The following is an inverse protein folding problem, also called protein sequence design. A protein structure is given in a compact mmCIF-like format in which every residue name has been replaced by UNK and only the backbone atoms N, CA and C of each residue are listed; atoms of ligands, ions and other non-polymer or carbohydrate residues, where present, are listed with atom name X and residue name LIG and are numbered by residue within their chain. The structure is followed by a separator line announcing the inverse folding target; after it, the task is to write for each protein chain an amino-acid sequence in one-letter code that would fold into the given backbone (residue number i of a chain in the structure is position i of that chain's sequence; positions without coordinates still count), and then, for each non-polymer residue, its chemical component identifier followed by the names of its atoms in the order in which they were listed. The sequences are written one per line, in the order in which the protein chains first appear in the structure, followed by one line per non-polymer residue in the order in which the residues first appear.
data_IF_194354238433
#
_entry.id   IF_194354238433
#
_cell.length_a   1.000
_cell.length_b   1.000
_cell.length_c   1.000
_cell.angle_alpha   90.00
_cell.angle_beta   90.00
_cell.angle_gamma   90.00
#
_symmetry.space_group_name_H-M   'P 1'
#
loop_
_entity.id
_entity.type
_entity.pdbx_description
1 polymer ?
#
# COMPACT_ATOMS: atom_id res chain seq x y z
N UNK A 1 6.07 -26.18 -54.54
CA UNK A 1 5.13 -26.04 -53.35
C UNK A 1 3.39 -25.70 -53.60
N UNK A 2 2.70 -26.97 -53.47
CA UNK A 2 1.23 -27.07 -54.28
C UNK A 2 0.46 -26.40 -53.23
N UNK A 3 0.02 -25.37 -53.72
CA UNK A 3 -1.65 -25.07 -52.88
C UNK A 3 -2.22 -26.15 -52.74
N UNK A 4 -2.99 -25.99 -51.82
CA UNK A 4 -3.91 -26.82 -51.14
C UNK A 4 -5.32 -25.79 -51.46
N UNK A 5 -5.89 -26.49 -52.23
CA UNK A 5 -7.11 -25.36 -52.26
C UNK A 5 -7.89 -25.80 -51.22
N UNK A 6 -8.73 -24.83 -50.49
CA UNK A 6 -9.33 -25.50 -49.26
C UNK A 6 -10.67 -25.26 -50.08
N UNK A 7 -11.74 -26.50 -50.16
CA UNK A 7 -12.89 -26.77 -50.32
C UNK A 7 -13.43 -25.66 -50.64
N UNK A 8 -14.06 -25.39 -51.71
CA UNK A 8 -15.20 -24.32 -51.27
C UNK A 8 -16.61 -24.75 -50.50
N UNK A 9 -17.44 -24.44 -49.39
CA UNK A 9 -18.05 -24.59 -49.14
C UNK A 9 -19.35 -25.31 -49.72
N UNK A 10 -19.99 -26.06 -50.13
CA UNK A 10 -21.34 -26.24 -50.47
C UNK A 10 -22.18 -25.22 -50.17
N UNK A 11 -22.85 -24.12 -51.55
CA UNK A 11 -23.57 -23.05 -50.90
C UNK A 11 -24.59 -23.14 -49.99
N UNK A 12 -25.20 -23.03 -49.16
CA UNK A 12 -25.92 -22.94 -48.03
C UNK A 12 -27.40 -23.14 -48.74
N UNK A 13 -28.28 -24.06 -48.25
CA UNK A 13 -29.81 -23.88 -48.60
C UNK A 13 -30.63 -22.51 -48.64
N UNK A 14 -31.38 -22.16 -48.84
CA UNK A 14 -31.86 -21.09 -48.58
C UNK A 14 -32.91 -21.07 -47.41
N UNK A 15 -32.98 -22.41 -46.71
CA UNK A 15 -33.41 -22.70 -45.40
C UNK A 15 -32.36 -22.38 -44.26
N UNK A 16 -31.39 -23.35 -44.27
CA UNK A 16 -29.75 -22.85 -43.87
C UNK A 16 -29.74 -21.00 -43.47
N UNK A 17 -29.87 -20.57 -44.94
CA UNK A 17 -29.44 -19.05 -44.95
C UNK A 17 -30.51 -18.34 -43.49
N UNK A 18 -31.65 -18.62 -44.19
CA UNK A 18 -32.96 -17.89 -43.03
C UNK A 18 -32.53 -18.45 -41.20
N UNK A 19 -32.14 -19.65 -41.31
CA UNK A 19 -31.95 -20.38 -39.66
C UNK A 19 -30.50 -19.46 -39.40
N UNK A 20 -29.56 -19.45 -40.28
CA UNK A 20 -28.47 -18.29 -39.87
C UNK A 20 -28.83 -17.00 -39.51
N UNK A 21 -29.83 -16.39 -40.54
CA UNK A 21 -29.80 -14.94 -40.40
C UNK A 21 -30.62 -15.31 -38.51
N UNK A 22 -31.49 -15.99 -38.37
CA UNK A 22 -32.45 -15.47 -37.40
C UNK A 22 -31.77 -15.85 -35.69
N UNK A 23 -30.50 -16.77 -36.27
CA UNK A 23 -29.65 -16.89 -35.23
C UNK A 23 -28.68 -15.82 -34.97
N UNK A 24 -28.01 -14.89 -36.24
CA UNK A 24 -27.15 -13.78 -35.60
C UNK A 24 -27.80 -12.55 -35.43
N UNK A 25 -29.12 -12.84 -35.92
CA UNK A 25 -29.44 -11.24 -35.80
C UNK A 25 -31.25 -11.33 -35.26
N UNK A 26 -31.52 -10.50 -34.37
CA UNK A 26 -32.77 -10.24 -34.05
C UNK A 26 -34.06 -9.68 -35.23
N UNK A 27 -33.67 -8.52 -36.34
CA UNK A 27 -33.61 -7.69 -37.28
C UNK A 27 -33.39 -8.09 -38.42
N UNK A 28 -34.01 -8.40 -39.64
CA UNK A 28 -32.94 -7.93 -40.87
C UNK A 28 -33.80 -7.07 -41.25
N UNK A 29 -33.45 -6.19 -42.60
CA UNK A 29 -33.84 -4.98 -43.44
C UNK A 29 -32.96 -5.22 -44.82
N UNK A 30 -33.84 -4.51 -45.89
CA UNK A 30 -33.03 -4.73 -47.02
C UNK A 30 -33.54 -3.70 -47.93
N UNK A 31 -32.85 -2.35 -48.01
CA UNK A 31 -33.15 -1.63 -48.52
C UNK A 31 -32.75 -1.06 -50.12
N UNK A 32 -33.82 -0.87 -50.77
CA UNK A 32 -33.36 -0.50 -52.22
C UNK A 32 -33.51 1.34 -52.54
N UNK A 33 -32.74 1.53 -52.75
CA UNK A 33 -32.28 3.30 -52.71
C UNK A 33 -32.94 3.48 -53.75
N UNK A 34 -33.13 2.77 -55.14
CA UNK A 34 -33.71 3.34 -56.01
C UNK A 34 -35.35 3.38 -56.02
N UNK A 35 -36.14 2.96 -55.30
CA UNK A 35 -37.36 2.82 -55.37
C UNK A 35 -37.79 3.43 -53.74
N UNK A 36 -36.75 3.36 -52.96
CA UNK A 36 -37.34 3.76 -51.60
C UNK A 36 -37.78 2.77 -50.93
N UNK A 37 -37.80 1.29 -51.49
CA UNK A 37 -38.50 0.59 -50.91
C UNK A 37 -37.99 -0.30 -49.24
N UNK A 38 -38.20 -0.11 -48.21
CA UNK A 38 -37.32 -1.30 -47.13
C UNK A 38 -38.29 -2.34 -46.96
N UNK A 39 -37.52 -3.72 -47.22
CA UNK A 39 -37.96 -4.59 -46.62
C UNK A 39 -37.35 -5.19 -45.23
N UNK A 40 -38.09 -5.64 -44.15
CA UNK A 40 -38.02 -6.10 -43.15
C UNK A 40 -38.57 -7.52 -42.52
N UNK A 41 -37.90 -8.24 -41.97
CA UNK A 41 -38.58 -9.84 -41.52
C UNK A 41 -39.54 -9.57 -40.56
N UNK A 42 -40.34 -10.57 -40.13
CA UNK A 42 -40.67 -10.82 -39.01
C UNK A 42 -40.00 -10.22 -37.34
N UNK A 43 -38.80 -11.01 -37.76
CA UNK A 43 -38.10 -10.75 -36.30
C UNK A 43 -37.74 -9.84 -36.07
N UNK A 44 -37.65 -8.67 -37.27
CA UNK A 44 -37.24 -7.02 -36.63
C UNK A 44 -38.85 -6.22 -35.95
N UNK A 45 -39.91 -6.88 -36.67
CA UNK A 45 -41.28 -6.19 -35.66
C UNK A 45 -41.44 -6.86 -34.49
N UNK A 46 -40.89 -8.14 -34.44
CA UNK A 46 -41.20 -9.04 -32.94
C UNK A 46 -40.33 -8.18 -31.99
N UNK A 47 -39.26 -7.74 -32.68
CA UNK A 47 -37.98 -7.22 -31.55
C UNK A 47 -38.47 -6.15 -30.98
N UNK A 48 -39.34 -4.97 -31.74
CA UNK A 48 -39.86 -4.36 -31.46
C UNK A 48 -41.30 -3.86 -30.86
N UNK A 49 -41.86 -5.10 -30.56
CA UNK A 49 -43.19 -5.69 -30.69
C UNK A 49 -44.39 -5.23 -31.51
N UNK A 50 -44.18 -4.73 -32.69
CA UNK A 50 -44.86 -4.61 -33.89
C UNK A 50 -45.64 -5.79 -34.36
N UNK A 51 -46.93 -5.74 -34.89
CA UNK A 51 -47.42 -6.41 -35.48
C UNK A 51 -46.61 -7.02 -37.17
N UNK A 52 -46.44 -8.04 -37.40
CA UNK A 52 -45.71 -7.93 -38.97
C UNK A 52 -46.28 -7.52 -39.55
N UNK A 53 -45.32 -6.77 -40.30
CA UNK A 53 -45.65 -6.37 -41.49
C UNK A 53 -46.61 -4.95 -41.31
N UNK A 54 -47.31 -4.81 -39.98
CA UNK A 54 -48.19 -3.48 -39.32
C UNK A 54 -47.70 -1.93 -40.76
N UNK A 55 -46.03 -1.87 -40.56
CA UNK A 55 -45.53 -0.43 -41.07
C UNK A 55 -45.51 -0.48 -42.31
N UNK A 56 -45.30 0.71 -42.91
CA UNK A 56 -44.84 1.09 -44.48
C UNK A 56 -43.25 0.47 -44.91
N UNK A 57 -43.44 -0.25 -45.75
CA UNK A 57 -41.99 -0.66 -46.52
C UNK A 57 -41.67 0.46 -47.09
N UNK A 58 -41.16 1.32 -46.11
CA UNK A 58 -40.15 2.81 -46.52
C UNK A 58 -38.67 3.26 -45.67
N UNK A 59 -38.02 4.02 -46.04
CA UNK A 59 -36.87 4.50 -44.69
C UNK A 59 -37.66 5.19 -44.16
N UNK A 60 -38.58 6.44 -44.24
CA UNK A 60 -39.54 6.77 -43.29
C UNK A 60 -40.10 6.10 -42.21
N UNK A 61 -40.42 5.16 -42.45
CA UNK A 61 -41.18 4.50 -41.07
C UNK A 61 -39.52 4.09 -40.22
N UNK A 62 -38.59 3.46 -40.90
CA UNK A 62 -37.30 3.56 -39.50
C UNK A 62 -37.01 5.07 -39.35
N UNK A 63 -36.80 6.23 -39.64
CA UNK A 63 -36.67 7.09 -39.30
C UNK A 63 -37.61 7.48 -38.12
N UNK A 64 -38.71 7.30 -38.12
CA UNK A 64 -40.14 7.78 -37.64
C UNK A 64 -39.69 6.74 -36.11
N UNK A 65 -38.77 5.27 -35.81
CA UNK A 65 -38.33 4.58 -34.63
C UNK A 65 -37.42 5.09 -33.84
N UNK A 66 -36.85 5.89 -34.73
CA UNK A 66 -35.21 6.51 -33.94
C UNK A 66 -35.88 7.46 -33.10
N UNK A 67 -35.32 6.92 -31.76
CA UNK A 67 -35.12 7.88 -30.41
C UNK A 67 -34.77 9.80 -31.30
N UNK A 68 -35.54 10.24 -30.94
CA UNK A 68 -35.58 12.32 -30.75
C UNK A 68 -33.82 12.22 -31.13
N UNK A 69 -33.51 12.34 -29.48
CA UNK A 69 -32.10 12.71 -29.46
C UNK A 69 -31.19 11.78 -30.31
N UNK A 70 -30.94 10.71 -30.95
CA UNK A 70 -30.55 9.99 -31.48
C UNK A 70 -30.70 10.24 -33.19
N UNK A 71 -31.39 10.65 -33.67
CA UNK A 71 -31.96 11.09 -34.80
C UNK A 71 -30.48 11.62 -35.70
N UNK A 72 -30.01 12.97 -34.64
CA UNK A 72 -29.04 13.51 -35.71
C UNK A 72 -27.78 12.94 -35.82
N UNK A 73 -27.57 11.81 -35.05
CA UNK A 73 -26.16 11.20 -35.27
C UNK A 73 -26.37 10.41 -36.18
N UNK A 74 -27.49 9.33 -35.84
CA UNK A 74 -27.62 8.07 -36.64
C UNK A 74 -27.53 8.80 -38.10
N UNK A 75 -28.30 9.99 -38.45
CA UNK A 75 -28.49 10.00 -39.54
C UNK A 75 -27.15 10.61 -40.46
N UNK A 76 -26.41 11.45 -40.05
CA UNK A 76 -25.01 11.92 -39.91
C UNK A 76 -24.25 10.54 -40.61
N UNK A 77 -24.21 9.72 -39.87
CA UNK A 77 -23.57 8.66 -39.74
C UNK A 77 -23.97 7.45 -41.24
N UNK A 78 -25.23 7.33 -41.12
CA UNK A 78 -25.59 6.52 -42.26
C UNK A 78 -25.38 7.71 -43.70
N UNK A 79 -25.65 9.12 -43.86
CA UNK A 79 -25.75 9.70 -45.01
C UNK A 79 -23.74 9.87 -45.29
N UNK A 80 -22.65 9.86 -44.05
CA UNK A 80 -21.16 9.47 -44.34
C UNK A 80 -21.09 8.18 -45.02
N UNK A 81 -21.62 7.14 -44.85
CA UNK A 81 -21.44 5.98 -45.00
C UNK A 81 -21.89 5.91 -46.59
N UNK A 82 -22.88 6.22 -46.92
CA UNK A 82 -23.73 6.17 -48.27
C UNK A 82 -22.82 6.94 -49.49
N UNK A 83 -21.96 7.70 -48.66
CA UNK A 83 -21.32 8.94 -49.52
C UNK A 83 -19.92 8.40 -49.50
N UNK A 84 -19.68 6.92 -48.93
CA UNK A 84 -18.32 6.09 -49.28
C UNK A 84 -17.34 7.21 -48.39
N UNK A 85 -17.50 7.70 -46.85
CA UNK A 85 -16.99 8.90 -46.21
C UNK A 85 -16.49 7.66 -44.95
N UNK A 86 -17.30 6.88 -45.13
CA UNK A 86 -17.00 5.58 -43.84
C UNK A 86 -16.76 4.36 -44.33
N UNK A 87 -16.12 3.12 -43.69
CA UNK A 87 -15.69 2.20 -44.75
C UNK A 87 -16.89 1.06 -44.00
N UNK A 88 -17.14 1.49 -43.11
CA UNK A 88 -18.52 0.51 -42.14
C UNK A 88 -19.39 1.33 -41.90
N UNK A 89 -21.12 0.65 -41.84
CA UNK A 89 -22.04 0.95 -41.34
C UNK A 89 -22.69 0.48 -40.03
N UNK A 90 -21.90 0.70 -38.83
CA UNK A 90 -21.87 0.37 -37.49
C UNK A 90 -22.70 1.62 -36.32
N UNK A 91 -23.71 1.38 -36.25
CA UNK A 91 -24.08 2.32 -35.48
C UNK A 91 -25.40 1.91 -33.96
N UNK A 92 -25.00 1.96 -33.22
CA UNK A 92 -26.11 1.96 -31.63
C UNK A 92 -26.84 3.18 -31.71
N UNK A 93 -28.40 2.95 -31.42
CA UNK A 93 -29.27 3.77 -31.07
C UNK A 93 -30.86 3.18 -30.27
N UNK A 94 -31.54 4.14 -30.14
CA UNK A 94 -32.78 3.59 -29.31
C UNK A 94 -34.00 4.15 -30.28
N UNK A 95 -34.45 2.68 -30.39
CA UNK A 95 -35.84 2.00 -31.67
C UNK A 95 -37.03 2.84 -30.21
N UNK A 96 -37.91 2.85 -30.71
CA UNK A 96 -39.40 3.04 -30.25
C UNK A 96 -40.04 1.89 -30.31
N UNK A 97 -40.25 0.88 -29.33
CA UNK A 97 -41.36 -0.31 -29.58
C UNK A 97 -42.57 0.06 -29.52
N UNK A 98 -43.78 -0.68 -29.61
CA UNK A 98 -45.07 -0.51 -29.92
C UNK A 98 -46.00 -0.07 -29.13
N UNK A 99 -44.82 -0.41 -27.91
CA UNK A 99 -45.93 0.23 -26.20
C UNK A 99 -45.19 1.32 -25.65
N UNK A 100 -44.62 2.08 -26.83
CA UNK A 100 -43.92 3.55 -26.40
C UNK A 100 -42.47 3.79 -25.40
N UNK A 101 -42.10 2.26 -25.23
CA UNK A 101 -41.25 2.36 -24.66
C UNK A 101 -39.88 2.53 -25.22
N UNK A 102 -38.55 2.67 -25.29
CA UNK A 102 -37.40 2.21 -26.20
C UNK A 102 -36.85 1.57 -25.94
N UNK A 103 -35.82 0.43 -26.73
CA UNK A 103 -35.13 -0.82 -27.23
C UNK A 103 -33.67 0.22 -27.65
N UNK A 104 -32.64 -0.31 -26.93
CA UNK A 104 -31.21 -0.36 -27.39
C UNK A 104 -30.88 -1.26 -28.82
N UNK A 105 -31.16 -0.77 -29.67
CA UNK A 105 -30.61 -1.82 -31.08
C UNK A 105 -29.33 -1.33 -31.75
N UNK A 106 -28.13 -2.46 -31.94
CA UNK A 106 -26.94 -2.13 -32.69
C UNK A 106 -27.18 -2.42 -34.15
N UNK A 107 -26.98 -1.49 -35.29
CA UNK A 107 -27.38 -1.60 -36.88
C UNK A 107 -26.27 -1.70 -37.68
N UNK A 108 -26.48 -2.58 -38.06
CA UNK A 108 -25.12 -3.01 -39.29
C UNK A 108 -25.34 -3.24 -40.61
N UNK A 109 -24.63 -2.37 -41.27
CA UNK A 109 -25.10 -2.89 -42.86
C UNK A 109 -24.08 -2.94 -43.88
N UNK A 110 -24.01 -3.22 -44.71
CA UNK A 110 -23.52 -3.47 -46.09
C UNK A 110 -23.87 -2.51 -47.49
N UNK A 111 -23.69 -2.02 -48.42
CA UNK A 111 -23.79 -1.43 -50.16
C UNK A 111 -23.45 -2.91 -50.49
N UNK A 112 -24.45 -3.44 -51.11
CA UNK A 112 -24.78 -4.82 -51.97
C UNK A 112 -24.80 -4.86 -53.11
N UNK A 113 -24.49 -3.53 -53.65
CA UNK A 113 -25.03 -3.00 -55.03
C UNK A 113 -24.80 -1.41 -55.47
N UNK A 114 -24.13 -0.97 -57.04
CA UNK A 114 -23.97 0.27 -56.87
C UNK A 114 -24.93 0.30 -58.40
N UNK A 115 -25.42 2.22 -58.68
CA UNK A 115 -25.70 1.84 -59.86
C UNK A 115 -24.84 2.77 -60.54
N UNK A 116 -25.19 2.86 -61.83
CA UNK A 116 -24.02 2.89 -63.17
C UNK A 116 -23.25 4.75 -62.75
N UNK A 117 -23.90 5.06 -62.05
CA UNK A 117 -23.57 6.63 -61.62
C UNK A 117 -22.55 6.82 -60.27
N UNK A 118 -22.32 5.20 -59.68
CA UNK A 118 -21.52 5.34 -58.60
C UNK A 118 -22.90 5.40 -56.95
N UNK A 119 -23.87 5.86 -57.42
CA UNK A 119 -24.62 6.03 -56.42
C UNK A 119 -24.90 4.59 -55.76
N UNK A 120 -25.85 4.37 -54.47
CA UNK A 120 -26.15 3.40 -53.70
C UNK A 120 -27.33 2.95 -54.52
N UNK A 121 -27.30 1.59 -54.94
CA UNK A 121 -28.58 0.83 -55.34
C UNK A 121 -29.44 0.06 -54.44
N UNK A 122 -28.82 -0.66 -53.38
CA UNK A 122 -29.15 -1.88 -52.47
C UNK A 122 -28.25 -2.02 -51.24
N UNK A 123 -28.41 -1.60 -49.94
CA UNK A 123 -28.05 -2.26 -49.09
C UNK A 123 -28.79 -2.97 -48.01
N UNK A 124 -28.06 -4.21 -47.35
CA UNK A 124 -28.43 -5.15 -46.37
C UNK A 124 -27.66 -5.16 -45.19
N UNK A 125 -28.83 -5.10 -44.09
CA UNK A 125 -28.27 -4.89 -43.01
C UNK A 125 -29.35 -5.75 -41.69
N UNK A 126 -28.72 -5.53 -40.53
CA UNK A 126 -29.16 -6.10 -39.47
C UNK A 126 -28.97 -5.76 -37.82
N UNK A 127 -30.28 -5.76 -37.32
CA UNK A 127 -30.79 -5.15 -36.54
C UNK A 127 -30.16 -5.62 -35.34
N UNK A 128 -29.50 -5.94 -33.86
CA UNK A 128 -29.47 -6.35 -33.12
C UNK A 128 -29.98 -6.35 -31.57
N UNK A 129 -30.86 -6.57 -30.87
CA UNK A 129 -30.91 -6.14 -29.37
C UNK A 129 -30.16 -6.44 -28.30
N UNK A 130 -29.33 -4.70 -27.99
CA UNK A 130 -28.33 -4.67 -27.35
C UNK A 130 -28.98 -3.92 -25.68
N UNK A 131 -30.02 -4.07 -25.39
CA UNK A 131 -30.56 -3.78 -24.28
C UNK A 131 -30.05 -4.18 -23.21
N UNK A 132 -30.19 -5.44 -23.25
CA UNK A 132 -29.46 -6.25 -21.76
C UNK A 132 -28.30 -6.12 -21.60
N UNK A 133 -27.25 -5.63 -22.42
CA UNK A 133 -25.74 -6.05 -22.73
C UNK A 133 -25.78 -3.97 -22.36
N UNK A 134 -26.58 -3.22 -22.07
CA UNK A 134 -26.51 -1.76 -22.30
C UNK A 134 -26.83 -1.85 -20.36
N UNK A 135 -28.01 -2.56 -20.15
CA UNK A 135 -28.55 -2.31 -18.45
C UNK A 135 -27.22 -3.06 -17.36
N UNK A 136 -26.52 -4.35 -18.30
CA UNK A 136 -25.65 -4.96 -17.34
C UNK A 136 -24.31 -3.72 -17.82
N UNK A 137 -23.79 -3.39 -18.46
CA UNK A 137 -23.09 -2.74 -18.43
C UNK A 137 -23.26 -0.83 -17.36
N UNK A 138 -24.43 -0.70 -17.33
CA UNK A 138 -24.47 0.14 -16.60
C UNK A 138 -24.67 -0.54 -15.27
N UNK A 139 -25.31 -1.24 -15.05
CA UNK A 139 -25.67 -2.13 -13.80
C UNK A 139 -24.13 -2.26 -12.71
N UNK A 140 -22.71 -2.64 -14.01
CA UNK A 140 -21.53 -3.21 -13.32
C UNK A 140 -20.78 -1.70 -13.03
N UNK A 141 -21.19 -0.07 -14.14
CA UNK A 141 -20.36 0.89 -13.53
C UNK A 141 -21.02 1.56 -12.47
N UNK A 142 -22.23 1.26 -12.18
CA UNK A 142 -22.94 1.58 -10.62
C UNK A 142 -21.98 0.52 -9.41
N UNK A 143 -22.11 -0.62 -9.84
CA UNK A 143 -21.27 -0.97 -8.87
C UNK A 143 -19.98 -1.04 -8.86
N UNK A 144 -19.47 -0.65 -9.59
CA UNK A 144 -18.05 -0.35 -9.27
C UNK A 144 -17.15 0.66 -8.59
N UNK A 145 -18.44 2.11 -8.94
CA UNK A 145 -18.31 3.45 -8.22
C UNK A 145 -18.64 3.45 -6.84
N UNK A 146 -19.60 2.25 -6.15
CA UNK A 146 -20.01 1.97 -5.18
C UNK A 146 -18.46 1.23 -4.38
N UNK A 147 -18.09 0.41 -4.99
CA UNK A 147 -17.27 -0.35 -4.54
C UNK A 147 -15.38 0.51 -4.67
N UNK A 148 -15.27 1.41 -5.14
CA UNK A 148 -14.50 2.27 -5.04
C UNK A 148 -14.63 3.28 -3.91
N UNK A 149 -15.47 3.60 -3.72
CA UNK A 149 -16.23 4.48 -2.10
C UNK A 149 -15.83 3.51 -1.42
N UNK A 150 -16.09 2.64 -1.28
CA UNK A 150 -16.27 1.92 0.21
C UNK A 150 -14.57 1.34 0.12
N UNK A 151 -13.42 1.03 -1.02
CA UNK A 151 -12.24 0.40 -0.93
C UNK A 151 -11.75 1.77 -0.20
N UNK A 152 -12.03 2.79 -0.48
CA UNK A 152 -11.69 4.94 -0.34
C UNK A 152 -11.97 5.02 1.22
N UNK A 153 -12.62 4.46 1.85
CA UNK A 153 -13.01 4.68 2.97
C UNK A 153 -12.65 3.41 4.03
N UNK A 154 -12.62 2.00 3.74
CA UNK A 154 -11.74 1.24 4.23
C UNK A 154 -10.34 1.65 4.55
N UNK A 155 -9.80 1.87 3.49
CA UNK A 155 -8.18 2.39 3.39
C UNK A 155 -7.78 3.40 4.18
N UNK A 156 -8.76 4.42 4.30
CA UNK A 156 -8.95 5.49 5.15
C UNK A 156 -9.17 5.24 6.78
N UNK A 157 -10.05 4.20 6.99
CA UNK A 157 -9.67 3.59 8.70
C UNK A 157 -8.59 2.65 8.82
N UNK A 158 -8.20 2.06 8.10
CA UNK A 158 -7.11 0.79 8.05
C UNK A 158 -5.89 1.60 8.27
N UNK A 159 -5.85 2.98 7.69
CA UNK A 159 -4.59 3.89 7.59
C UNK A 159 -4.76 4.98 9.16
N UNK A 160 -5.40 5.16 9.38
CA UNK A 160 -5.32 5.52 10.66
C UNK A 160 -5.35 4.59 11.94
N UNK A 161 -6.11 3.09 11.64
CA UNK A 161 -5.74 2.22 13.05
C UNK A 161 -4.56 2.06 12.84
N UNK A 162 -4.13 1.84 11.77
CA UNK A 162 -2.38 1.39 11.76
C UNK A 162 -1.60 2.70 12.20
N UNK A 163 -1.75 3.53 12.52
CA UNK A 163 -1.12 4.71 12.64
C UNK A 163 -1.75 5.07 14.52
N UNK A 164 -2.70 4.97 15.00
CA UNK A 164 -2.77 4.41 16.63
C UNK A 164 -2.27 3.38 17.10
N UNK A 165 -2.16 2.09 16.25
CA UNK A 165 -0.91 1.39 16.82
C UNK A 165 -0.34 0.92 17.01
N UNK A 166 0.40 1.72 15.82
CA UNK A 166 2.29 2.11 15.91
C UNK A 166 2.59 3.56 16.94
N UNK A 167 1.64 4.39 17.40
CA UNK A 167 1.86 5.34 18.06
C UNK A 167 2.19 4.61 19.99
N UNK A 168 0.94 3.28 19.83
CA UNK A 168 1.16 2.49 20.80
C UNK A 168 2.28 1.60 21.16
N UNK A 169 2.47 1.33 20.44
CA UNK A 169 3.41 0.08 20.17
C UNK A 169 5.21 1.07 20.46
N UNK A 170 5.22 2.06 20.01
CA UNK A 170 6.26 3.16 20.68
C UNK A 170 6.34 3.46 21.66
N UNK A 171 4.98 4.03 22.43
CA UNK A 171 4.47 3.96 23.90
C UNK A 171 5.15 2.96 25.07
N UNK A 172 4.69 1.98 24.68
CA UNK A 172 4.91 0.87 25.03
C UNK A 172 6.08 0.38 25.10
N UNK A 173 6.82 0.53 24.14
CA UNK A 173 8.31 0.29 23.96
C UNK A 173 9.31 1.20 24.39
N UNK A 174 9.23 2.45 24.85
CA UNK A 174 9.20 3.56 25.75
C UNK A 174 9.54 3.33 27.20
N UNK A 175 7.88 2.70 27.59
CA UNK A 175 7.82 2.21 29.05
C UNK A 175 8.71 1.02 29.58
N UNK A 176 8.97 0.14 28.67
CA UNK A 176 9.36 -1.22 28.89
C UNK A 176 11.13 -1.27 28.36
N UNK A 177 11.92 -0.30 27.75
CA UNK A 177 13.08 -0.01 27.31
C UNK A 177 13.46 0.98 28.20
N UNK A 178 12.88 1.86 28.89
CA UNK A 178 13.72 3.43 29.77
C UNK A 178 13.51 3.35 30.89
N UNK A 179 14.74 3.92 31.92
CA UNK A 179 14.14 3.88 33.12
C UNK A 179 13.60 4.43 33.82
N UNK A 180 12.74 4.58 34.34
CA UNK A 180 11.12 5.52 34.62
C UNK A 180 11.54 7.07 35.18
N UNK A 181 13.20 7.02 35.90
CA UNK A 181 13.36 8.01 36.93
C UNK A 181 14.46 8.69 35.87
N UNK A 182 15.40 8.39 34.95
CA UNK A 182 16.78 8.79 34.63
C UNK A 182 16.20 9.16 32.87
N UNK A 183 15.03 8.22 32.42
CA UNK A 183 14.82 7.80 30.95
C UNK A 183 16.07 7.88 30.16
N UNK A 184 17.19 7.21 30.19
CA UNK A 184 18.18 6.13 29.86
C UNK A 184 17.51 5.17 29.87
N UNK A 185 18.58 3.99 28.94
CA UNK A 185 18.09 2.82 28.89
C UNK A 185 17.44 1.98 30.22
N UNK A 186 17.26 1.25 30.38
CA UNK A 186 16.83 0.09 31.66
C UNK A 186 17.79 -1.01 31.40
N UNK A 187 17.32 -2.18 32.51
CA UNK A 187 18.19 -2.95 32.47
C UNK A 187 17.89 -4.13 31.70
N UNK A 188 16.66 -4.18 31.01
CA UNK A 188 16.45 -5.58 29.68
C UNK A 188 16.27 -4.47 28.52
N UNK A 189 16.30 -3.39 28.36
CA UNK A 189 17.12 -2.51 27.17
C UNK A 189 18.46 -3.14 26.82
N UNK A 190 19.16 -2.98 28.16
CA UNK A 190 20.74 -3.07 28.28
C UNK A 190 21.05 -4.77 28.16
N UNK A 191 20.24 -5.44 28.77
CA UNK A 191 20.58 -7.19 28.37
C UNK A 191 20.26 -7.22 26.78
N UNK A 192 19.33 -6.70 26.25
CA UNK A 192 19.04 -7.08 24.96
C UNK A 192 20.21 -6.54 23.84
N UNK A 193 20.64 -5.21 24.38
CA UNK A 193 21.61 -4.65 23.66
C UNK A 193 23.15 -5.47 23.58
N UNK A 194 23.25 -5.31 24.24
CA UNK A 194 24.75 -6.51 24.89
C UNK A 194 24.98 -7.53 24.34
N UNK A 195 23.63 -8.22 23.95
CA UNK A 195 23.56 -10.05 23.56
C UNK A 195 23.85 -9.45 21.87
N UNK A 196 23.10 -8.71 21.45
CA UNK A 196 23.90 -8.18 20.21
C UNK A 196 24.92 -7.80 19.91
N UNK A 197 25.58 -6.78 20.37
CA UNK A 197 26.73 -6.04 20.60
C UNK A 197 28.34 -7.63 20.30
N UNK A 198 27.69 -8.51 21.68
CA UNK A 198 28.40 -9.64 21.57
C UNK A 198 28.89 -10.35 20.46
N UNK A 199 27.39 -10.66 19.90
CA UNK A 199 26.86 -11.08 18.54
C UNK A 199 27.99 -10.27 17.17
N UNK A 200 27.97 -9.14 17.29
CA UNK A 200 28.82 -8.64 16.17
C UNK A 200 29.93 -8.69 16.37
N UNK A 201 30.34 -8.16 17.87
CA UNK A 201 31.70 -8.38 17.94
C UNK A 201 32.60 -9.61 17.54
N UNK A 202 31.99 -10.84 17.39
CA UNK A 202 32.47 -11.83 17.45
C UNK A 202 32.28 -12.25 16.07
N UNK A 203 31.41 -11.36 15.05
CA UNK A 203 30.88 -12.26 13.81
C UNK A 203 32.02 -11.22 12.99
N UNK A 204 32.59 -10.06 13.42
CA UNK A 204 33.05 -9.13 12.56
C UNK A 204 34.51 -8.85 13.51
N UNK A 205 34.94 -9.52 14.34
CA UNK A 205 36.39 -9.23 15.01
C UNK A 205 36.39 -8.17 15.57
N UNK A 206 35.49 -7.61 15.99
CA UNK A 206 35.70 -6.04 16.60
C UNK A 206 35.75 -5.92 18.01
N UNK A 207 36.19 -5.19 18.75
CA UNK A 207 36.56 -5.04 20.07
C UNK A 207 35.11 -4.50 20.52
N UNK A 208 34.75 -4.86 21.93
CA UNK A 208 33.49 -4.43 22.46
C UNK A 208 33.82 -4.53 23.89
N UNK A 209 34.09 -3.35 24.68
CA UNK A 209 33.96 -2.88 26.18
C UNK A 209 32.86 -2.61 26.72
N UNK A 210 32.96 -2.83 28.21
CA UNK A 210 31.68 -2.43 29.51
C UNK A 210 32.04 -1.78 30.55
N UNK A 211 31.75 -0.72 30.59
CA UNK A 211 32.06 0.15 32.12
C UNK A 211 30.96 0.21 32.91
N UNK A 212 30.83 -0.87 33.96
CA UNK A 212 30.26 -1.31 35.14
C UNK A 212 30.33 0.38 35.94
N UNK A 213 29.44 0.95 36.78
CA UNK A 213 29.35 1.93 37.20
C UNK A 213 28.73 1.89 38.35
N UNK A 214 28.79 2.67 40.15
CA UNK A 214 28.09 2.62 40.93
C UNK A 214 28.27 3.72 41.64
N UNK A 215 27.38 4.59 41.80
CA UNK A 215 27.81 6.08 43.15
C UNK A 215 28.21 5.48 44.74
N UNK A 216 29.46 6.28 44.76
CA UNK A 216 29.85 5.74 46.04
C UNK A 216 29.14 6.78 47.25
N UNK A 217 28.60 5.91 47.98
CA UNK A 217 28.08 6.11 49.33
C UNK A 217 26.93 6.53 49.11
N UNK A 218 25.99 6.44 48.02
CA UNK A 218 24.88 7.12 47.60
C UNK A 218 23.74 6.55 48.75
N UNK A 219 23.76 5.42 49.48
CA UNK A 219 22.39 5.35 50.41
C UNK A 219 22.49 6.16 51.74
N UNK A 220 23.78 6.40 52.27
CA UNK A 220 23.99 7.63 53.38
C UNK A 220 23.34 8.74 52.56
N UNK A 221 23.12 9.16 51.51
CA UNK A 221 23.11 10.76 50.86
C UNK A 221 21.50 10.39 50.99
N UNK A 222 20.78 9.49 50.93
CA UNK A 222 19.56 9.19 50.67
C UNK A 222 18.87 9.25 52.31
N UNK A 223 19.79 8.44 53.26
CA UNK A 223 19.41 8.32 54.62
C UNK A 223 19.12 9.70 54.68
N UNK A 224 20.02 10.79 55.00
CA UNK A 224 20.60 12.43 55.37
C UNK A 224 19.74 13.42 54.52
N UNK A 225 19.17 13.23 53.39
CA UNK A 225 18.73 14.34 52.36
C UNK A 225 17.36 14.12 51.79
N UNK A 226 16.99 12.24 52.10
CA UNK A 226 16.07 11.89 51.69
C UNK A 226 15.48 11.50 50.02
N UNK A 227 15.25 10.64 49.56
CA UNK A 227 15.09 9.68 48.07
C UNK A 227 14.91 11.14 47.43
N UNK A 228 13.98 12.11 47.14
CA UNK A 228 13.48 12.92 46.09
C UNK A 228 14.77 13.74 46.01
N UNK A 229 15.57 14.10 46.57
CA UNK A 229 17.21 14.61 46.65
C UNK A 229 18.12 13.49 45.97
N UNK A 230 18.28 12.68 46.34
CA UNK A 230 18.84 11.18 45.67
C UNK A 230 18.22 11.32 43.82
N UNK A 231 16.94 11.14 44.03
CA UNK A 231 16.68 10.94 42.48
C UNK A 231 17.05 11.95 41.50
N UNK A 232 17.12 13.47 42.24
CA UNK A 232 17.13 14.91 41.27
C UNK A 232 18.74 14.80 40.87
N UNK A 233 19.43 13.37 41.96
CA UNK A 233 20.75 13.70 41.69
C UNK A 233 21.18 12.51 40.68
N UNK A 234 20.73 11.35 41.10
CA UNK A 234 20.35 10.65 39.66
C UNK A 234 20.56 11.35 38.39
N UNK A 235 19.41 11.79 38.30
CA UNK A 235 19.19 12.82 36.95
C UNK A 235 20.69 13.42 36.46
N UNK A 236 21.06 14.39 37.36
CA UNK A 236 21.62 15.12 37.26
C UNK A 236 22.89 14.44 37.17
N UNK A 237 22.98 13.53 37.37
CA UNK A 237 24.29 12.32 37.23
C UNK A 237 24.22 11.70 35.83
N UNK A 238 23.33 11.44 35.23
CA UNK A 238 23.15 10.84 33.62
C UNK A 238 23.20 12.06 32.84
N UNK A 239 22.93 13.09 32.83
CA UNK A 239 23.27 14.57 32.10
C UNK A 239 24.35 14.47 31.80
N UNK A 240 25.09 14.71 33.07
CA UNK A 240 26.84 14.75 32.74
C UNK A 240 27.44 13.78 32.27
N UNK A 241 27.06 11.93 32.56
CA UNK A 241 27.88 11.14 31.96
C UNK A 241 27.28 10.87 30.40
N UNK A 242 25.82 11.31 29.79
CA UNK A 242 25.91 11.88 28.56
C UNK A 242 26.42 12.57 27.54
N UNK A 243 27.18 13.75 28.40
CA UNK A 243 28.32 14.69 27.62
C UNK A 243 29.73 13.85 27.26
N UNK A 244 29.79 13.00 27.58
CA UNK A 244 31.10 12.29 27.89
C UNK A 244 31.05 10.54 26.68
N UNK A 245 29.82 10.10 26.13
CA UNK A 245 29.81 9.23 25.35
C UNK A 245 29.19 9.87 24.31
N UNK A 246 29.34 8.75 23.46
CA UNK A 246 29.34 8.84 21.64
C UNK A 246 27.65 8.29 21.39
N UNK A 247 27.62 9.25 20.13
CA UNK A 247 26.21 8.41 19.85
C UNK A 247 25.57 6.77 19.32
N UNK A 248 26.67 6.09 19.60
CA UNK A 248 26.68 4.40 19.62
C UNK A 248 26.79 4.05 20.92
N UNK A 249 27.14 4.45 22.02
CA UNK A 249 27.66 4.36 22.89
C UNK A 249 26.16 4.15 23.88
N UNK A 250 25.83 3.11 24.44
CA UNK A 250 24.65 2.61 25.42
C UNK A 250 24.97 3.15 26.77
N UNK A 251 24.32 4.29 27.60
CA UNK A 251 24.19 4.23 29.21
C UNK A 251 23.03 3.56 29.38
N UNK A 252 22.88 3.00 30.14
CA UNK A 252 22.11 2.37 30.87
C UNK A 252 21.97 2.37 32.56
N UNK A 253 20.38 2.06 32.81
CA UNK A 253 20.68 1.75 34.67
C UNK A 253 20.12 0.50 35.04
N UNK A 254 20.87 0.01 35.63
CA UNK A 254 21.60 -1.81 36.21
C UNK A 254 20.33 -1.92 36.93
N UNK A 255 20.72 -0.37 38.27
CA UNK A 255 19.10 -0.83 39.34
C UNK A 255 19.86 0.06 40.14
N UNK A 256 18.94 0.84 41.13
CA UNK A 256 19.24 1.58 42.14
C UNK A 256 20.42 3.25 41.62
N UNK A 257 21.49 2.61 42.43
CA UNK A 257 22.68 3.94 41.91
C UNK A 257 23.77 3.20 41.10
N UNK A 258 23.41 1.93 40.47
CA UNK A 258 24.37 1.38 39.54
C UNK A 258 23.69 1.73 38.20
N UNK A 259 24.94 2.11 37.27
CA UNK A 259 24.99 2.19 36.05
C UNK A 259 25.60 1.65 35.19
N UNK A 260 25.94 1.18 33.71
CA UNK A 260 26.12 0.36 33.00
C UNK A 260 26.12 1.14 31.61
N UNK A 261 27.61 0.89 30.78
CA UNK A 261 28.30 2.07 29.41
C UNK A 261 28.45 0.71 28.59
N UNK A 262 27.62 0.36 27.65
CA UNK A 262 28.08 -0.54 26.12
C UNK A 262 29.28 0.37 25.01
N UNK A 263 30.47 0.38 24.95
CA UNK A 263 31.24 0.76 24.07
C UNK A 263 31.58 -0.13 23.03
N UNK A 264 31.11 -0.26 21.88
CA UNK A 264 30.82 -0.76 20.59
C UNK A 264 31.89 -0.42 20.32
N UNK A 265 32.82 -1.77 19.43
CA UNK A 265 33.92 -0.79 18.63
C UNK A 265 34.89 -0.25 19.71
N UNK A 266 34.97 -0.51 20.75
CA UNK A 266 36.03 0.06 21.81
C UNK A 266 37.02 -0.85 22.27
N UNK A 267 38.18 -0.55 22.11
CA UNK A 267 39.32 -1.58 23.06
C UNK A 267 39.17 -1.39 24.27
N UNK A 268 40.05 -1.86 25.19
CA UNK A 268 40.40 -1.95 26.82
C UNK A 268 40.40 -0.27 27.21
N UNK A 269 41.92 -0.02 26.33
CA UNK A 269 42.34 1.30 26.03
C UNK A 269 41.64 2.78 26.25
N UNK A 270 40.66 2.28 25.16
CA UNK A 270 39.51 3.66 24.96
C UNK A 270 38.28 3.48 25.76
N UNK A 271 38.15 2.42 26.49
CA UNK A 271 37.27 2.17 27.21
C UNK A 271 37.71 2.41 28.97
N UNK A 272 38.96 2.90 29.32
CA UNK A 272 39.71 3.41 30.02
C UNK A 272 39.68 4.91 30.11
N UNK A 273 39.97 4.78 29.01
CA UNK A 273 39.94 6.34 28.80
C UNK A 273 38.76 7.50 29.28
N UNK A 274 37.44 6.71 28.24
CA UNK A 274 36.13 6.57 28.65
C UNK A 274 35.77 7.01 29.90
N UNK A 275 36.09 6.10 30.80
CA UNK A 275 35.93 6.14 32.22
C UNK A 275 37.02 7.15 32.92
N UNK A 276 38.09 7.51 32.50
CA UNK A 276 38.43 8.71 33.18
C UNK A 276 38.05 10.08 32.60
N UNK A 277 37.60 10.40 31.48
CA UNK A 277 36.93 11.45 31.23
C UNK A 277 35.35 11.27 32.02
N UNK A 278 34.40 10.36 32.12
CA UNK A 278 33.45 9.98 33.11
C UNK A 278 33.57 10.53 34.83
N UNK A 279 35.12 9.83 34.97
CA UNK A 279 35.51 10.34 36.38
C UNK A 279 36.11 12.00 36.76
N UNK A 280 35.93 12.31 35.50
CA UNK A 280 36.65 13.92 36.10
C UNK A 280 35.10 14.45 35.61
N UNK A 281 34.23 14.20 34.91
CA UNK A 281 33.24 15.05 34.85
C UNK A 281 31.87 14.99 35.88
N UNK A 282 32.31 14.13 36.93
CA UNK A 282 31.46 14.13 37.66
C UNK A 282 31.98 15.40 39.18
N UNK A 283 33.11 15.62 38.76
CA UNK A 283 33.07 16.84 39.50
C UNK A 283 32.32 18.27 39.20
N UNK A 284 32.13 17.83 38.14
CA UNK A 284 30.55 18.84 37.51
C UNK A 284 29.45 18.61 37.83
N UNK A 285 28.93 17.45 38.71
CA UNK A 285 27.84 16.91 39.11
C UNK A 285 27.52 18.06 40.42
N UNK A 286 26.38 18.49 40.79
CA UNK A 286 26.32 19.67 41.53
C UNK A 286 26.19 18.49 43.08
N UNK A 287 26.89 19.08 43.68
CA UNK A 287 26.46 18.84 45.65
C UNK A 287 25.67 18.15 45.61
N UNK A 288 25.36 17.44 46.51
CA UNK A 288 23.59 17.24 47.35
C UNK A 288 23.95 17.88 48.85
N UNK A 289 23.73 19.05 49.44
CA UNK A 289 23.77 19.64 50.74
C UNK A 289 25.54 19.80 50.49
N UNK A 290 26.06 19.30 51.89
CA UNK A 290 27.57 19.30 51.48
C UNK A 290 28.31 17.65 51.15
N UNK A 291 27.68 17.03 50.12
CA UNK A 291 28.13 16.05 49.98
C UNK A 291 28.58 15.85 48.01
N UNK A 292 30.00 15.83 47.63
CA UNK A 292 30.36 15.50 46.54
C UNK A 292 30.12 14.21 46.05
N UNK A 293 29.09 14.31 44.66
CA UNK A 293 29.45 12.58 44.27
C UNK A 293 30.56 11.94 43.65
N UNK A 294 30.53 10.93 43.87
CA UNK A 294 31.89 10.68 43.85
C UNK A 294 31.11 9.16 43.09
N UNK A 295 32.31 8.27 42.06
CA UNK A 295 31.87 7.12 41.16
C UNK A 295 32.81 6.06 41.37
N UNK A 296 32.50 4.96 41.31
CA UNK A 296 33.26 4.02 40.79
C UNK A 296 33.66 2.90 39.84
N UNK A 297 34.20 2.98 38.62
CA UNK A 297 34.14 1.93 37.81
C UNK A 297 35.26 0.60 37.64
N UNK A 298 34.21 -0.56 37.19
CA UNK A 298 34.49 -1.26 36.54
C UNK A 298 34.63 -1.48 34.78
N UNK A 299 36.16 -1.75 34.28
CA UNK A 299 36.39 -1.79 32.98
C UNK A 299 36.71 -3.26 32.27
N UNK A 300 35.93 -3.64 31.18
CA UNK A 300 35.99 -4.93 30.71
C UNK A 300 35.93 -4.93 29.16
N UNK A 301 37.16 -5.38 28.90
CA UNK A 301 36.88 -5.93 27.30
C UNK A 301 36.26 -7.09 27.28
N UNK A 302 35.25 -7.47 26.15
CA UNK A 302 34.47 -8.64 25.48
C UNK A 302 35.63 -9.52 25.56
N UNK A 303 35.79 -11.20 25.53
CA UNK A 303 36.64 -11.56 25.01
C UNK A 303 36.07 -13.22 24.40
N UNK A 304 36.84 -13.89 22.84
CA UNK A 304 36.32 -14.10 22.56
C UNK A 304 35.88 -15.83 22.85
N UNK A 305 34.47 -16.37 22.75
CA UNK A 305 33.68 -17.06 23.52
C UNK A 305 33.28 -16.90 24.94
N UNK A 306 33.17 -16.29 25.18
CA UNK A 306 32.45 -14.88 26.38
C UNK A 306 30.72 -14.79 25.99
N UNK A 307 30.55 -15.37 27.09
CA UNK A 307 28.57 -14.91 26.78
C UNK A 307 28.63 -13.23 27.87
N UNK A 308 27.12 -12.43 27.14
CA UNK A 308 26.91 -11.47 27.83
C UNK A 308 27.28 -11.42 29.11
N UNK A 309 26.61 -12.97 30.06
CA UNK A 309 26.25 -12.40 32.11
C UNK A 309 27.95 -12.77 32.47
N UNK A 310 28.67 -13.45 31.91
CA UNK A 310 30.27 -13.71 32.27
C UNK A 310 31.03 -12.13 31.88
N UNK A 311 30.66 -11.89 31.05
CA UNK A 311 31.26 -10.38 30.63
C UNK A 311 30.49 -9.47 31.60
N UNK A 312 29.69 -9.18 31.82
CA UNK A 312 28.90 -8.52 32.85
C UNK A 312 29.38 -8.99 34.83
N UNK A 313 29.43 -10.24 34.95
CA UNK A 313 30.19 -10.71 36.04
C UNK A 313 31.31 -10.46 36.59
N UNK A 314 32.44 -10.10 35.18
CA UNK A 314 33.80 -9.85 35.23
C UNK A 314 33.68 -8.14 35.61
N UNK A 315 32.92 -7.30 35.20
CA UNK A 315 32.56 -5.93 34.97
C UNK A 315 32.25 -5.10 36.88
N UNK A 316 31.55 -6.30 36.49
CA UNK A 316 30.94 -5.96 38.65
C UNK A 316 32.00 -6.43 39.36
N UNK A 317 33.09 -7.41 38.89
CA UNK A 317 34.14 -8.11 39.81
C UNK A 317 35.41 -6.90 39.73
N UNK A 318 35.41 -6.25 38.54
CA UNK A 318 36.54 -5.07 38.56
C UNK A 318 35.87 -3.78 39.48
N UNK A 319 34.24 -3.31 39.16
CA UNK A 319 33.87 -2.77 39.91
C UNK A 319 34.02 -2.64 41.61
N UNK A 320 33.85 -3.43 42.07
CA UNK A 320 34.24 -4.40 43.74
C UNK A 320 35.27 -4.02 43.93
N UNK A 321 36.74 -4.15 42.98
CA UNK A 321 37.72 -4.25 43.15
C UNK A 321 38.12 -2.35 43.23
N UNK A 322 37.48 -1.36 42.12
CA UNK A 322 37.12 0.20 42.56
C UNK A 322 36.73 0.33 43.59
N UNK A 323 35.97 -0.20 44.41
CA UNK A 323 35.42 0.14 45.54
C UNK A 323 36.00 -0.01 46.87
N UNK A 324 36.91 -1.21 46.57
CA UNK A 324 37.86 -1.94 47.21
C UNK A 324 38.89 -0.69 47.53
N UNK A 325 39.28 -0.61 46.93
CA UNK A 325 40.57 0.85 46.44
C UNK A 325 40.70 1.83 46.98
N UNK A 326 39.69 2.56 47.60
CA UNK A 326 39.30 3.71 48.66
C UNK A 326 37.96 4.10 47.45
N UNK A 327 37.65 4.14 46.79
CA UNK A 327 36.60 4.51 46.21
C UNK A 327 36.92 5.35 44.98
N UNK A 328 36.08 6.27 44.14
CA UNK A 328 36.34 7.07 42.95
C UNK A 328 37.14 6.80 42.12
N UNK A 329 37.32 5.11 41.91
CA UNK A 329 38.82 4.65 41.18
C UNK A 329 38.33 3.86 40.26
N UNK A 330 38.78 3.53 39.20
CA UNK A 330 39.02 2.95 37.92
C UNK A 330 39.63 1.46 38.14
N UNK A 331 38.92 0.23 37.73
CA UNK A 331 39.55 -0.96 37.77
C UNK A 331 39.29 -1.57 36.34
N UNK A 332 39.92 -2.74 36.61
CA UNK A 332 39.96 -3.76 35.32
C UNK A 332 39.90 -5.22 35.41
#
# INVERSE_FOLDING_TARGET
MSQETRPVPAGFSEHQLHTLFDLISDGIWDWNANTGYVYRNPGWYAMLGYPSHSMANSVLTWESVIHPEDYPRVMAHFEAYINQRNEHYLVEYRCRCHDGSYLWIEDSGYIIAHNEDGSVARMLGAHRNIDANKRLVAQLEQRNQSLESQVAERTRELSWVNQQLQRQLDENRELAERDALTRIANRYRLEKALQLECERAKRFRQPLSLIAMDLDDFKPINDRYGHARGDAALVRVVDVLHTCLRAQDLLARWGGDEFVIVLPQASLGEALEVAARLRQAMVQVEPVGDCQLTMSYGVVQWQEGEDQHALLARADTALYRAKGNGKNAIAE
#
